data_IF_254318844226
#
_entry.id   IF_254318844226
#
_cell.length_a   1.000
_cell.length_b   1.000
_cell.length_c   1.000
_cell.angle_alpha   90.00
_cell.angle_beta   90.00
_cell.angle_gamma   90.00
#
_symmetry.space_group_name_H-M   'P 1'
#
loop_
_entity.id
_entity.type
_entity.pdbx_description
1 polymer ?
#
# COMPACT_ATOMS: atom_id res chain seq x y z
N UNK A 1 3.68 43.41 37.70
CA UNK A 1 3.69 41.89 37.78
C UNK A 1 3.31 41.64 36.03
N UNK A 2 3.41 40.80 35.37
CA UNK A 2 3.62 40.30 33.80
C UNK A 2 2.20 39.65 33.95
N UNK A 3 1.33 39.51 33.99
CA UNK A 3 -0.03 39.02 33.59
C UNK A 3 0.51 38.02 32.17
N UNK A 4 1.03 36.71 32.49
CA UNK A 4 1.66 35.63 31.79
C UNK A 4 0.12 35.21 30.69
N UNK A 5 -0.21 35.97 29.61
CA UNK A 5 -1.34 35.32 28.65
C UNK A 5 -1.50 34.10 28.88
N UNK A 6 -2.27 33.34 29.43
CA UNK A 6 -2.82 31.80 29.03
C UNK A 6 -3.45 31.66 28.47
N UNK A 7 -3.24 31.37 27.17
CA UNK A 7 -3.60 31.22 25.74
C UNK A 7 -3.79 29.90 26.34
N UNK A 8 -5.21 29.21 25.62
CA UNK A 8 -5.49 27.38 24.99
C UNK A 8 -4.81 27.55 24.15
N UNK A 9 -4.57 25.99 24.21
CA UNK A 9 -4.44 25.42 22.82
C UNK A 9 -5.18 25.51 21.92
N UNK A 10 -5.35 25.61 20.42
CA UNK A 10 -5.92 24.49 19.43
C UNK A 10 -6.42 23.29 20.28
N UNK A 11 -7.55 22.57 20.22
CA UNK A 11 -8.03 21.72 20.67
C UNK A 11 -9.08 20.71 20.18
N UNK A 12 -9.19 20.22 18.92
CA UNK A 12 -10.54 19.83 18.18
C UNK A 12 -11.26 18.90 19.48
N UNK A 13 -12.47 19.20 20.04
CA UNK A 13 -13.44 19.24 21.08
C UNK A 13 -13.71 17.35 20.33
N UNK A 14 -14.65 16.81 21.07
CA UNK A 14 -15.36 15.05 21.10
C UNK A 14 -16.57 15.97 20.07
N UNK A 15 -16.56 14.76 19.27
CA UNK A 15 -17.98 14.83 18.56
C UNK A 15 -18.92 13.60 19.43
N UNK A 16 -19.70 13.98 19.90
CA UNK A 16 -21.12 12.50 20.20
C UNK A 16 -21.38 12.04 19.11
N UNK A 17 -21.58 12.75 18.14
CA UNK A 17 -22.67 11.93 16.77
C UNK A 17 -22.09 11.63 15.51
N UNK A 18 -20.78 11.51 15.57
CA UNK A 18 -19.92 11.34 14.14
C UNK A 18 -20.33 9.75 13.33
N UNK A 19 -20.20 8.94 14.69
CA UNK A 19 -20.47 7.96 14.22
C UNK A 19 -21.12 6.86 15.16
N UNK A 20 -21.09 5.16 15.24
CA UNK A 20 -21.80 4.33 15.86
C UNK A 20 -20.04 3.61 17.08
N UNK A 21 -19.21 4.08 16.79
CA UNK A 21 -18.13 3.95 17.38
C UNK A 21 -17.53 5.15 18.48
N UNK A 22 -18.48 5.24 19.26
CA UNK A 22 -18.55 6.87 20.50
C UNK A 22 -17.33 6.33 21.16
N UNK A 23 -17.53 5.11 21.88
CA UNK A 23 -16.45 4.38 23.24
C UNK A 23 -14.98 4.62 22.99
N UNK A 24 -14.74 4.06 21.74
CA UNK A 24 -13.26 4.20 20.37
C UNK A 24 -13.41 5.71 20.63
N UNK A 25 -13.99 6.50 19.85
CA UNK A 25 -13.42 7.61 19.30
C UNK A 25 -13.20 8.76 20.93
N UNK A 26 -14.01 8.21 22.17
CA UNK A 26 -14.29 8.94 23.03
C UNK A 26 -12.71 8.35 23.69
N UNK A 27 -12.22 7.08 23.92
CA UNK A 27 -11.09 6.50 24.56
C UNK A 27 -9.44 7.69 23.56
N UNK A 28 -9.64 7.39 22.32
CA UNK A 28 -8.77 7.83 21.50
C UNK A 28 -8.67 9.15 21.99
N UNK A 29 -9.57 10.31 22.02
CA UNK A 29 -9.83 11.81 22.16
C UNK A 29 -9.03 12.03 23.95
N UNK A 30 -9.94 11.37 24.54
CA UNK A 30 -9.50 11.26 26.05
C UNK A 30 -7.44 11.02 26.29
N UNK A 31 -7.17 10.14 25.61
CA UNK A 31 -5.79 10.17 25.47
C UNK A 31 -4.97 11.46 24.95
N UNK A 32 -5.31 11.50 23.89
CA UNK A 32 -4.96 12.80 23.38
C UNK A 32 -5.00 14.08 24.37
N UNK A 33 -6.10 14.13 25.09
CA UNK A 33 -6.11 15.18 25.88
C UNK A 33 -5.37 15.16 27.11
N UNK A 34 -5.11 14.07 27.78
CA UNK A 34 -4.50 13.09 28.82
C UNK A 34 -2.82 13.82 28.79
N UNK A 35 -2.10 13.44 27.36
CA UNK A 35 -1.33 14.59 26.95
C UNK A 35 -0.85 15.80 26.50
N UNK A 36 -2.14 16.43 26.38
CA UNK A 36 -2.78 17.61 26.07
C UNK A 36 -2.14 18.14 27.74
N UNK A 37 -2.32 17.68 28.92
CA UNK A 37 -2.21 18.14 29.98
C UNK A 37 -0.75 18.17 30.38
N UNK A 38 -0.49 16.83 29.63
CA UNK A 38 1.01 16.15 30.33
C UNK A 38 1.51 17.89 29.89
N UNK A 39 2.02 17.95 28.35
CA UNK A 39 2.58 19.08 27.65
C UNK A 39 2.60 20.55 28.37
N UNK A 40 1.16 20.59 28.83
CA UNK A 40 1.01 21.83 29.61
C UNK A 40 1.50 21.80 30.90
N UNK A 41 1.59 20.95 31.69
CA UNK A 41 2.72 20.91 32.86
C UNK A 41 1.33 21.39 33.65
N UNK A 42 -0.18 20.58 33.53
CA UNK A 42 -1.06 20.60 34.00
C UNK A 42 -1.16 19.41 35.24
N UNK A 43 -1.03 19.99 36.72
CA UNK A 43 -0.86 18.86 37.61
C UNK A 43 -2.02 18.80 38.47
N UNK A 44 -2.86 20.03 38.60
CA UNK A 44 -3.87 20.41 39.50
C UNK A 44 -5.32 20.00 39.39
N UNK A 45 -5.75 19.16 40.21
CA UNK A 45 -6.48 17.71 39.45
C UNK A 45 -7.71 18.96 39.13
N UNK A 46 -8.11 20.14 39.96
CA UNK A 46 -9.46 21.21 39.59
C UNK A 46 -9.28 21.58 38.38
N UNK A 47 -7.92 22.36 38.21
CA UNK A 47 -7.95 22.67 36.33
C UNK A 47 -7.68 21.57 35.63
N UNK A 48 -7.65 20.52 35.56
CA UNK A 48 -7.79 19.06 34.75
C UNK A 48 -8.91 19.10 34.53
N UNK A 49 -9.62 18.46 35.63
CA UNK A 49 -11.17 18.76 36.09
C UNK A 49 -12.02 19.89 34.52
N UNK A 50 -11.73 21.36 34.85
CA UNK A 50 -11.74 22.15 34.08
C UNK A 50 -12.05 22.06 32.57
N UNK A 51 -10.68 22.10 32.51
CA UNK A 51 -10.08 21.80 30.76
C UNK A 51 -10.47 20.77 30.09
N UNK A 52 -10.93 19.30 31.01
CA UNK A 52 -11.69 18.25 30.46
C UNK A 52 -13.12 18.55 29.46
N UNK A 53 -13.73 18.96 30.56
CA UNK A 53 -15.10 19.16 30.37
C UNK A 53 -15.01 20.63 29.38
N UNK A 54 -14.35 21.47 29.31
CA UNK A 54 -14.41 22.59 28.51
C UNK A 54 -13.44 22.10 27.08
N UNK A 55 -12.46 21.31 26.63
CA UNK A 55 -12.11 20.72 25.67
C UNK A 55 -12.90 19.67 24.58
N UNK A 56 -13.76 18.94 25.98
CA UNK A 56 -14.65 18.09 25.40
C UNK A 56 -15.71 18.69 24.77
N UNK A 57 -15.83 20.11 25.09
CA UNK A 57 -16.84 21.13 23.95
C UNK A 57 -18.70 20.37 24.76
N UNK A 58 -19.45 21.36 24.33
CA UNK A 58 -21.08 21.36 25.02
C UNK A 58 -21.26 20.71 25.04
N UNK A 59 -21.47 19.43 23.93
CA UNK A 59 -22.36 17.86 23.73
C UNK A 59 -21.92 17.44 25.27
N UNK A 60 -20.39 17.05 24.93
CA UNK A 60 -19.93 16.04 26.46
C UNK A 60 -20.34 17.07 27.88
N UNK A 61 -20.02 18.44 28.04
CA UNK A 61 -20.19 18.96 29.00
C UNK A 61 -22.00 19.07 29.79
N UNK A 62 -23.20 19.19 28.76
CA UNK A 62 -24.41 18.47 28.92
C UNK A 62 -24.87 16.77 29.52
N UNK A 63 -23.99 16.20 28.97
CA UNK A 63 -24.12 15.37 28.85
C UNK A 63 -23.26 14.57 30.43
N UNK A 64 -22.38 15.44 30.57
CA UNK A 64 -21.53 15.39 32.18
C UNK A 64 -22.73 15.68 33.33
N UNK A 65 -23.90 16.51 32.82
CA UNK A 65 -24.20 17.18 33.78
C UNK A 65 -25.50 16.08 34.32
N UNK A 66 -26.06 15.60 33.40
CA UNK A 66 -26.59 14.25 33.50
C UNK A 66 -26.22 13.35 34.40
N UNK A 67 -24.85 13.05 34.85
CA UNK A 67 -23.99 11.81 35.33
C UNK A 67 -24.28 11.79 36.75
N UNK A 68 -24.62 10.70 37.71
CA UNK A 68 -24.47 10.30 38.65
C UNK A 68 -22.56 10.22 39.20
N UNK A 69 -22.92 10.48 40.50
CA UNK A 69 -21.47 10.33 40.91
C UNK A 69 -20.08 10.88 40.49
N UNK A 70 -20.00 11.93 39.78
CA UNK A 70 -19.29 12.47 39.39
C UNK A 70 -17.96 13.39 40.10
N UNK A 71 -18.33 12.93 41.30
CA UNK A 71 -17.56 13.48 42.58
C UNK A 71 -17.28 15.38 42.35
N UNK A 72 -16.34 16.12 43.70
CA UNK A 72 -16.49 17.15 43.54
C UNK A 72 -15.37 18.15 42.23
N UNK A 73 -15.01 19.18 42.74
CA UNK A 73 -14.44 20.22 41.50
C UNK A 73 -12.84 19.42 41.34
N UNK A 74 -12.32 18.93 42.34
CA UNK A 74 -11.18 18.31 42.66
C UNK A 74 -10.85 16.52 42.20
N UNK A 75 -12.06 16.02 41.87
CA UNK A 75 -11.85 14.86 41.50
C UNK A 75 -11.76 14.30 40.07
N UNK A 76 -10.90 14.55 39.51
CA UNK A 76 -10.76 14.44 38.25
C UNK A 76 -10.64 13.01 37.56
N UNK A 77 -10.35 12.09 38.26
CA UNK A 77 -10.57 10.37 38.09
C UNK A 77 -11.83 9.83 38.20
N UNK A 78 -12.89 10.68 39.21
CA UNK A 78 -14.13 10.25 39.18
C UNK A 78 -14.98 10.79 38.12
N UNK A 79 -14.90 12.23 37.05
CA UNK A 79 -15.35 12.91 36.24
C UNK A 79 -14.96 11.68 35.01
N UNK A 80 -13.68 11.24 34.93
CA UNK A 80 -13.03 10.57 33.98
C UNK A 80 -13.95 9.42 34.02
N UNK A 81 -14.17 8.81 35.00
CA UNK A 81 -14.52 7.74 35.97
C UNK A 81 -15.86 7.37 35.15
N UNK A 82 -16.98 8.42 35.32
CA UNK A 82 -18.27 8.58 34.84
C UNK A 82 -18.42 8.94 33.37
N UNK A 83 -17.51 9.40 32.84
CA UNK A 83 -17.41 10.05 30.89
C UNK A 83 -16.87 8.75 30.29
N UNK A 84 -16.26 8.10 30.91
CA UNK A 84 -15.68 6.58 30.69
C UNK A 84 -16.60 5.80 30.72
N UNK A 85 -17.80 5.70 31.95
CA UNK A 85 -18.85 4.40 32.19
C UNK A 85 -20.02 5.01 30.68
N UNK A 86 -20.19 6.27 30.90
CA UNK A 86 -21.15 6.79 29.64
C UNK A 86 -20.66 6.17 28.31
N UNK A 87 -19.68 6.60 27.98
CA UNK A 87 -19.42 6.59 26.18
C UNK A 87 -18.43 5.18 26.12
N UNK A 88 -18.05 4.23 27.37
CA UNK A 88 -17.35 2.82 26.89
C UNK A 88 -18.31 1.66 26.67
N UNK A 89 -19.60 1.87 27.33
CA UNK A 89 -20.34 0.45 27.95
C UNK A 89 -20.49 0.13 26.27
N UNK A 90 -20.74 0.62 25.09
CA UNK A 90 -21.20 0.05 23.82
C UNK A 90 -19.90 0.04 22.63
N UNK A 91 -18.98 -0.30 23.26
CA UNK A 91 -17.81 -0.93 22.10
C UNK A 91 -18.83 -2.82 21.64
N UNK A 92 -19.54 -2.81 20.96
CA UNK A 92 -19.56 -3.81 20.60
C UNK A 92 -18.63 -4.61 19.80
N UNK A 93 -17.70 -5.78 20.60
CA UNK A 93 -16.65 -5.93 20.25
C UNK A 93 -16.89 -7.42 19.08
N UNK A 94 -17.53 -8.21 18.95
CA UNK A 94 -18.05 -8.86 17.37
C UNK A 94 -17.78 -7.78 16.05
N UNK A 95 -18.81 -7.09 16.33
CA UNK A 95 -18.62 -5.26 14.95
C UNK A 95 -17.16 -5.17 15.34
N UNK A 96 -16.43 -4.71 16.19
CA UNK A 96 -14.88 -4.30 15.89
C UNK A 96 -14.02 -5.31 15.46
N UNK A 97 -14.38 -6.19 15.75
CA UNK A 97 -13.73 -7.94 15.62
C UNK A 97 -13.94 -8.22 13.59
N UNK A 98 -15.10 -8.09 13.38
CA UNK A 98 -15.87 -7.75 12.05
C UNK A 98 -14.96 -6.32 11.39
N UNK A 99 -15.07 -5.50 11.61
CA UNK A 99 -14.15 -4.22 10.95
C UNK A 99 -12.54 -4.86 10.93
N UNK A 100 -12.20 -5.40 11.82
CA UNK A 100 -10.90 -6.34 11.70
C UNK A 100 -10.55 -7.21 10.80
N UNK A 101 -11.36 -8.01 10.42
CA UNK A 101 -11.41 -9.13 9.69
C UNK A 101 -11.54 -8.68 7.78
N UNK A 102 -12.28 -7.25 8.28
CA UNK A 102 -12.78 -7.13 6.91
C UNK A 102 -11.36 -6.02 6.15
N UNK A 103 -10.75 -6.03 7.20
CA UNK A 103 -8.90 -4.76 6.70
C UNK A 103 -8.28 -5.77 5.67
N UNK A 104 -8.26 -5.07 4.78
CA UNK A 104 -7.12 -5.09 3.62
C UNK A 104 -6.23 -4.17 3.42
N UNK A 105 -5.06 -4.74 3.02
CA UNK A 105 -3.87 -3.15 2.60
C UNK A 105 -4.72 -2.81 1.56
N UNK A 106 -4.60 -1.26 1.63
CA UNK A 106 -5.10 -0.55 0.45
C UNK A 106 -3.86 -0.39 -0.27
N UNK A 107 -4.56 0.14 -1.96
CA UNK A 107 -3.60 0.22 -2.87
C UNK A 107 -2.49 1.59 -2.27
N UNK A 108 -1.72 1.43 -2.75
CA UNK A 108 -0.48 2.05 -2.52
C UNK A 108 0.40 2.39 -0.76
N UNK A 109 -0.43 1.40 0.13
CA UNK A 109 -0.26 1.22 1.55
C UNK A 109 0.96 0.06 1.43
N UNK A 110 1.73 0.94 2.47
CA UNK A 110 3.01 0.35 2.55
C UNK A 110 2.96 -0.81 4.14
N UNK A 111 2.97 -2.31 3.88
CA UNK A 111 2.72 -3.40 4.80
C UNK A 111 3.06 -2.98 6.26
N UNK A 112 3.49 -1.69 6.81
CA UNK A 112 4.23 -1.07 7.70
C UNK A 112 3.10 -0.77 8.21
N UNK A 113 2.36 0.86 7.41
CA UNK A 113 1.04 1.31 7.36
C UNK A 113 -0.23 0.06 7.74
N UNK A 114 -0.24 -0.75 7.02
CA UNK A 114 -1.27 -1.24 6.87
C UNK A 114 -1.42 -2.05 8.72
N UNK A 115 0.32 -2.75 8.82
CA UNK A 115 0.32 -3.00 10.12
C UNK A 115 -0.11 -1.93 11.47
N UNK A 116 0.31 -0.74 11.04
CA UNK A 116 -0.38 0.51 12.18
C UNK A 116 -1.95 0.09 12.29
N UNK A 117 -2.51 -0.01 11.21
CA UNK A 117 -4.08 0.34 11.12
C UNK A 117 -4.81 -0.87 11.58
N UNK A 118 -4.05 -1.95 11.32
CA UNK A 118 -4.22 -3.25 12.33
C UNK A 118 -4.12 -3.21 13.81
N UNK A 119 -3.14 -3.25 14.46
CA UNK A 119 -2.92 -2.55 15.60
C UNK A 119 -4.06 -1.66 16.23
N UNK A 120 -4.46 -0.53 15.70
CA UNK A 120 -5.22 0.27 15.95
C UNK A 120 -6.83 -0.26 16.07
N UNK A 121 -7.52 -1.17 14.83
CA UNK A 121 -8.56 -1.79 15.13
C UNK A 121 -8.49 -3.20 15.64
N UNK A 122 -7.57 -3.18 16.39
CA UNK A 122 -7.28 -5.08 17.61
C UNK A 122 -7.74 -3.99 19.08
N UNK A 123 -7.56 -2.84 19.27
CA UNK A 123 -7.60 -2.13 20.58
C UNK A 123 -8.53 -2.44 21.16
N UNK A 124 -10.16 -2.91 20.54
CA UNK A 124 -11.00 -2.93 20.78
C UNK A 124 -11.57 -4.46 20.90
N UNK A 125 -10.97 -5.09 19.72
CA UNK A 125 -11.13 -6.67 19.73
C UNK A 125 -11.01 -7.65 21.12
N UNK A 126 -11.79 -8.49 21.04
CA UNK A 126 -11.90 -9.56 22.39
C UNK A 126 -9.94 -10.98 22.28
N UNK A 127 -9.35 -10.12 21.47
CA UNK A 127 -8.24 -11.29 21.11
C UNK A 127 -7.69 -11.06 22.41
N UNK A 128 -7.06 -13.08 22.47
CA UNK A 128 -6.57 -13.33 23.52
C UNK A 128 -4.93 -12.91 23.16
N UNK A 129 -4.11 -13.15 21.75
CA UNK A 129 -3.22 -12.78 21.18
C UNK A 129 -3.42 -12.21 19.86
N UNK A 130 -2.98 -10.97 20.02
CA UNK A 130 -3.21 -9.58 19.49
C UNK A 130 -2.21 -9.81 18.00
N UNK A 131 -0.83 -10.00 18.20
CA UNK A 131 -0.06 -10.28 17.65
C UNK A 131 -0.27 -11.65 16.74
N UNK A 132 -0.68 -12.48 16.88
CA UNK A 132 -0.84 -13.69 16.18
C UNK A 132 -2.46 -13.30 15.45
N UNK A 133 -3.23 -12.37 15.92
CA UNK A 133 -4.32 -11.93 14.80
C UNK A 133 -3.96 -11.20 13.97
N UNK A 134 -3.04 -10.34 14.17
CA UNK A 134 -2.41 -9.73 13.14
C UNK A 134 -2.06 -10.10 12.08
N UNK A 135 -0.55 -10.72 12.93
CA UNK A 135 0.24 -12.00 11.65
C UNK A 135 -1.10 -12.06 10.51
N UNK A 136 -2.21 -12.96 11.00
CA UNK A 136 -3.31 -13.82 10.21
C UNK A 136 -3.08 -13.02 9.74
N UNK A 137 -4.46 -11.62 10.05
CA UNK A 137 -4.91 -10.58 9.06
C UNK A 137 -4.20 -10.10 7.86
N UNK A 138 -2.70 -10.01 8.23
CA UNK A 138 -1.41 -9.29 6.89
C UNK A 138 -2.12 -10.64 5.96
N UNK A 139 -1.68 -11.71 6.56
CA UNK A 139 -1.74 -13.15 5.39
C UNK A 139 -2.67 -12.97 4.67
N UNK A 140 -4.51 -12.78 5.40
CA UNK A 140 -4.89 -12.97 4.51
C UNK A 140 -5.48 -11.58 3.65
N UNK A 141 -5.24 -9.87 4.12
CA UNK A 141 -5.31 -8.96 3.95
C UNK A 141 -4.27 -8.47 2.59
N UNK A 142 -2.98 -8.73 2.84
CA UNK A 142 -1.81 -8.06 2.62
C UNK A 142 -2.25 -8.29 0.82
N UNK A 143 -1.40 -7.12 -0.06
CA UNK A 143 -1.20 -6.88 -1.86
C UNK A 143 -0.35 -8.00 -1.89
N UNK A 144 1.06 -8.35 -1.41
CA UNK A 144 1.49 -9.29 -1.92
C UNK A 144 1.37 -10.50 -2.26
N UNK A 145 1.08 -10.81 -3.04
CA UNK A 145 1.29 -12.61 -3.32
C UNK A 145 2.31 -13.20 -3.01
N UNK A 146 3.54 -12.62 -2.96
CA UNK A 146 4.90 -12.93 -2.62
C UNK A 146 4.75 -13.56 -1.09
N UNK A 147 4.57 -12.14 -0.79
CA UNK A 147 4.81 -12.10 1.02
C UNK A 147 3.80 -13.23 1.36
N UNK A 148 2.32 -13.60 0.96
CA UNK A 148 1.17 -14.29 1.58
C UNK A 148 2.17 -15.92 1.12
N UNK A 149 2.41 -16.44 0.14
CA UNK A 149 2.91 -17.64 -0.55
C UNK A 149 3.94 -17.80 0.83
N UNK A 150 4.96 -17.49 1.14
CA UNK A 150 6.13 -17.37 1.83
C UNK A 150 5.59 -17.53 3.49
N UNK A 151 4.64 -16.42 3.99
CA UNK A 151 4.39 -16.66 4.97
C UNK A 151 2.82 -17.95 5.52
N UNK A 152 2.57 -18.36 4.42
CA UNK A 152 1.81 -19.92 5.10
C UNK A 152 2.83 -20.89 4.87
N UNK A 153 4.15 -21.04 3.98
CA UNK A 153 5.20 -22.03 3.76
C UNK A 153 5.74 -22.12 5.29
N UNK A 154 6.33 -20.68 5.70
CA UNK A 154 6.93 -20.79 7.08
C UNK A 154 7.26 -20.96 8.44
N UNK A 155 5.01 -20.19 7.90
CA UNK A 155 4.41 -19.63 9.26
C UNK A 155 5.37 -19.12 10.22
N UNK A 156 6.04 -17.34 9.54
CA UNK A 156 7.15 -16.68 10.47
C UNK A 156 6.13 -16.10 11.75
N UNK A 157 7.04 -15.45 12.54
CA UNK A 157 6.32 -14.26 13.89
C UNK A 157 6.16 -13.16 13.03
N UNK A 158 5.07 -12.90 13.65
CA UNK A 158 4.82 -11.22 13.05
C UNK A 158 5.82 -10.40 12.75
N UNK A 159 6.85 -10.56 13.86
CA UNK A 159 8.17 -9.78 13.13
C UNK A 159 8.56 -10.33 11.74
N UNK A 160 9.30 -11.41 11.76
CA UNK A 160 9.64 -11.57 10.57
C UNK A 160 8.80 -11.88 9.52
N UNK A 161 7.55 -11.76 9.54
CA UNK A 161 6.84 -11.73 8.49
C UNK A 161 7.04 -10.13 8.11
N UNK A 162 6.96 -9.16 8.94
CA UNK A 162 7.35 -7.52 8.78
C UNK A 162 8.02 -7.35 8.56
N UNK A 163 9.46 -8.37 8.47
CA UNK A 163 10.88 -7.88 8.01
C UNK A 163 10.78 -8.72 6.69
N UNK A 164 10.43 -9.70 6.62
CA UNK A 164 10.34 -10.29 5.03
C UNK A 164 9.55 -9.08 4.04
N UNK A 165 8.77 -8.34 4.16
CA UNK A 165 7.80 -7.88 3.69
C UNK A 165 8.42 -6.57 3.42
N UNK A 166 8.76 -5.73 4.45
CA UNK A 166 10.19 -4.84 4.36
C UNK A 166 10.66 -4.75 3.09
N UNK A 167 11.45 -5.86 3.59
CA UNK A 167 12.90 -6.26 2.50
C UNK A 167 12.20 -6.76 0.67
N UNK A 168 11.06 -7.12 0.78
CA UNK A 168 9.80 -6.97 -0.49
C UNK A 168 9.89 -5.86 -1.27
N UNK A 169 9.32 -4.75 -0.39
CA UNK A 169 9.14 -3.16 -0.41
C UNK A 169 10.28 -2.62 -1.11
N UNK A 170 11.48 -2.70 -0.65
CA UNK A 170 12.45 -2.35 -0.55
C UNK A 170 13.63 -2.80 -1.77
N UNK A 171 13.14 -3.83 -2.09
CA UNK A 171 13.73 -4.80 -3.03
C UNK A 171 13.11 -4.70 -4.43
N UNK A 172 11.67 -3.91 -4.22
CA UNK A 172 10.60 -4.03 -5.43
C UNK A 172 11.57 -2.14 -5.94
N UNK A 173 11.45 -1.62 -5.18
CA UNK A 173 11.97 -0.06 -5.45
C UNK A 173 12.98 0.14 -6.01
N UNK A 174 14.12 -1.06 -5.68
CA UNK A 174 15.54 -1.16 -6.20
C UNK A 174 15.28 -1.72 -7.48
N UNK A 175 14.90 -2.42 -7.38
CA UNK A 175 14.56 -3.15 -9.21
C UNK A 175 13.91 -2.60 -10.27
N UNK A 176 12.92 -1.84 -9.71
CA UNK A 176 12.38 -0.25 -10.35
C UNK A 176 12.98 0.48 -10.91
N UNK A 177 14.31 0.82 -9.98
CA UNK A 177 15.16 1.61 -10.32
C UNK A 177 15.89 1.10 -11.31
N UNK A 178 16.46 -0.17 -10.93
CA UNK A 178 17.78 -0.56 -12.35
C UNK A 178 17.15 -0.98 -13.64
N UNK A 179 15.57 -1.11 -13.70
CA UNK A 179 15.45 -1.15 -15.02
C UNK A 179 14.98 -0.44 -15.76
N UNK A 180 14.76 1.05 -15.35
CA UNK A 180 14.57 2.51 -15.96
C UNK A 180 15.58 2.99 -15.54
N UNK A 181 17.30 2.58 -15.34
CA UNK A 181 18.41 2.98 -15.95
C UNK A 181 18.67 2.22 -17.11
N UNK A 182 18.40 0.95 -17.17
CA UNK A 182 18.84 0.28 -18.19
C UNK A 182 17.72 0.38 -19.44
N UNK A 183 16.69 0.30 -19.26
CA UNK A 183 15.62 1.08 -20.37
C UNK A 183 16.17 2.42 -20.70
N UNK A 184 17.07 3.59 -19.76
CA UNK A 184 17.36 4.74 -20.64
C UNK A 184 18.44 4.95 -21.35
N UNK A 185 19.34 3.56 -20.65
CA UNK A 185 20.81 3.75 -21.75
C UNK A 185 20.54 3.27 -23.34
N UNK A 186 19.54 2.24 -23.66
CA UNK A 186 18.78 1.28 -24.64
C UNK A 186 18.52 2.45 -25.58
N UNK A 187 18.13 3.90 -25.51
CA UNK A 187 17.26 4.75 -25.68
C UNK A 187 18.45 5.78 -26.70
N UNK A 188 19.73 5.69 -25.86
CA UNK A 188 20.65 6.36 -27.26
C UNK A 188 21.80 5.77 -27.33
N UNK A 189 21.62 4.57 -28.22
CA UNK A 189 22.32 3.57 -28.69
C UNK A 189 22.05 3.83 -30.33
N UNK A 190 20.68 4.29 -30.66
CA UNK A 190 20.37 4.18 -32.28
C UNK A 190 20.73 5.78 -32.60
N UNK A 191 21.68 5.82 -33.24
CA UNK A 191 22.47 7.05 -34.41
C UNK A 191 23.46 6.93 -34.04
N UNK A 192 24.94 6.18 -34.78
CA UNK A 192 25.34 6.51 -35.34
C UNK A 192 25.54 5.69 -36.48
N UNK A 193 25.22 6.13 -38.08
CA UNK A 193 25.02 5.50 -39.07
C UNK A 193 26.29 4.69 -39.05
N UNK A 194 25.69 3.02 -39.76
CA UNK A 194 27.11 2.81 -40.67
C UNK A 194 26.69 3.36 -42.24
N UNK A 195 27.87 3.84 -42.36
CA UNK A 195 28.66 4.10 -43.58
C UNK A 195 28.71 3.32 -44.23
N UNK A 196 27.91 2.50 -45.31
CA UNK A 196 27.79 1.73 -46.17
C UNK A 196 29.44 2.25 -47.07
N UNK A 197 30.59 2.07 -47.07
CA UNK A 197 31.46 2.19 -47.93
C UNK A 197 31.48 1.12 -49.40
N UNK A 198 30.25 2.08 -50.42
CA UNK A 198 29.62 1.27 -51.27
C UNK A 198 31.36 1.69 -52.49
N UNK A 199 31.70 0.38 -52.48
CA UNK A 199 33.29 -0.01 -53.56
C UNK A 199 32.78 -0.30 -55.02
N UNK A 200 32.45 0.36 -56.06
CA UNK A 200 31.96 -0.31 -57.76
C UNK A 200 33.66 -0.96 -57.76
N UNK A 201 33.58 -2.34 -58.03
CA UNK A 201 34.38 -3.33 -58.58
C UNK A 201 34.49 -2.85 -60.53
N UNK A 202 35.58 -2.74 -60.70
CA UNK A 202 35.62 -2.61 -62.27
C UNK A 202 36.30 -4.19 -62.83
N UNK A 203 34.99 -3.96 -63.56
CA UNK A 203 34.81 -5.00 -65.23
C UNK A 203 36.49 -6.13 -65.17
N UNK A 204 35.15 -7.44 -65.52
CA UNK A 204 36.20 -8.73 -65.80
C UNK A 204 36.79 -8.63 -67.13
N UNK A 205 38.40 -9.03 -67.12
CA UNK A 205 38.90 -9.05 -68.26
C UNK A 205 38.91 -10.59 -68.73
N UNK A 206 38.39 -10.77 -69.96
CA UNK A 206 37.82 -12.08 -70.20
C UNK A 206 39.10 -13.03 -70.87
N UNK A 207 39.01 -14.35 -70.37
CA UNK A 207 39.29 -15.36 -71.24
C UNK A 207 38.69 -16.62 -71.89
N UNK A 208 38.98 -17.10 -72.63
CA UNK A 208 37.53 -17.90 -73.21
C UNK A 208 37.99 -19.53 -73.00
N UNK A 209 36.79 -20.38 -72.86
CA UNK A 209 37.41 -22.18 -73.30
C UNK A 209 36.34 -22.41 -74.14
N UNK A 210 36.54 -22.92 -75.21
CA UNK A 210 35.83 -23.57 -76.21
C UNK A 210 35.25 -24.48 -75.40
N UNK A 211 33.95 -24.69 -75.86
CA UNK A 211 33.21 -26.23 -76.17
C UNK A 211 31.92 -25.98 -76.80
N UNK A 212 31.39 -26.86 -77.93
CA UNK A 212 30.49 -26.35 -78.85
C UNK A 212 29.54 -27.36 -78.86
N UNK A 213 28.07 -26.61 -79.49
CA UNK A 213 27.05 -27.89 -79.70
C UNK A 213 26.23 -27.35 -78.79
N UNK A 214 24.79 -27.31 -79.40
CA UNK A 214 24.08 -26.67 -80.36
C UNK A 214 22.50 -26.38 -79.86
N UNK A 215 22.05 -25.52 -80.96
CA UNK A 215 20.56 -25.29 -81.29
C UNK A 215 19.54 -25.53 -80.37
N UNK A 216 19.25 -24.22 -80.52
CA UNK A 216 17.68 -23.40 -80.48
C UNK A 216 16.18 -24.38 -80.03
N UNK A 217 15.72 -23.75 -79.35
CA UNK A 217 14.23 -23.02 -79.65
C UNK A 217 13.67 -22.51 -78.67
N UNK A 218 13.03 -21.60 -79.07
CA UNK A 218 11.94 -20.42 -78.70
C UNK A 218 10.94 -20.58 -77.43
N UNK A 219 11.32 -19.51 -76.27
CA UNK A 219 9.81 -19.33 -76.38
C UNK A 219 8.76 -19.38 -75.07
N UNK A 220 9.12 -19.31 -73.66
CA UNK A 220 7.86 -18.40 -73.10
C UNK A 220 6.52 -20.02 -72.64
N UNK A 221 6.20 -20.25 -71.63
CA UNK A 221 5.06 -19.68 -70.55
C UNK A 221 5.09 -20.63 -69.33
N UNK A 222 5.12 -19.64 -68.17
CA UNK A 222 4.44 -20.75 -67.09
C UNK A 222 5.79 -21.96 -66.60
N UNK A 223 6.04 -21.02 -65.19
CA UNK A 223 6.22 -22.11 -63.96
C UNK A 223 5.41 -22.65 -63.00
N UNK A 224 5.28 -24.07 -61.97
CA UNK A 224 5.07 -23.33 -61.11
C UNK A 224 6.15 -23.65 -59.70
N UNK A 225 6.75 -22.90 -58.83
CA UNK A 225 7.72 -23.40 -58.06
C UNK A 225 6.99 -24.21 -56.64
N UNK A 226 6.94 -25.13 -56.84
CA UNK A 226 6.85 -26.71 -55.82
C UNK A 226 7.90 -26.31 -54.86
N UNK A 227 8.16 -24.92 -53.71
CA UNK A 227 8.32 -24.82 -52.40
C UNK A 227 7.81 -25.27 -51.89
N UNK A 228 7.90 -26.15 -50.12
CA UNK A 228 6.90 -26.36 -49.21
C UNK A 228 7.66 -25.33 -48.20
N UNK A 229 6.32 -24.91 -47.53
CA UNK A 229 6.47 -24.16 -45.97
C UNK A 229 7.24 -24.38 -45.43
N UNK A 230 7.90 -23.87 -44.79
CA UNK A 230 9.31 -24.18 -43.58
C UNK A 230 8.96 -24.17 -42.69
N UNK A 231 7.65 -23.54 -42.17
CA UNK A 231 6.64 -22.95 -40.70
C UNK A 231 5.51 -24.83 -40.54
N UNK A 232 4.90 -24.66 -41.90
CA UNK A 232 3.85 -25.42 -41.46
C UNK A 232 3.65 -27.37 -42.01
N UNK A 233 5.32 -27.01 -42.95
CA UNK A 233 5.83 -28.40 -43.19
C UNK A 233 5.07 -29.44 -44.20
N UNK A 234 3.68 -29.05 -44.81
CA UNK A 234 2.96 -29.51 -45.32
C UNK A 234 2.59 -29.13 -46.79
N UNK A 235 2.97 -28.01 -47.19
CA UNK A 235 2.17 -27.36 -48.92
C UNK A 235 2.99 -26.20 -49.41
N UNK A 236 2.61 -26.16 -50.34
CA UNK A 236 3.64 -25.56 -51.16
C UNK A 236 2.87 -23.36 -50.62
N UNK A 237 3.88 -22.67 -50.75
CA UNK A 237 3.85 -21.39 -50.44
C UNK A 237 3.60 -20.78 -51.25
N UNK A 238 3.41 -19.34 -51.41
CA UNK A 238 2.09 -18.76 -50.19
C UNK A 238 0.71 -19.02 -50.16
N UNK A 239 0.42 -19.38 -48.65
CA UNK A 239 -0.86 -19.48 -48.53
C UNK A 239 -1.94 -17.98 -48.86
N UNK A 240 -3.17 -17.99 -48.74
CA UNK A 240 -3.93 -17.21 -48.75
C UNK A 240 -4.46 -16.78 -47.32
N UNK A 241 -4.29 -15.82 -46.99
CA UNK A 241 -5.13 -15.27 -45.52
C UNK A 241 -6.55 -15.10 -45.61
N UNK A 242 -7.24 -15.93 -44.63
CA UNK A 242 -8.31 -15.33 -43.93
C UNK A 242 -7.81 -14.70 -42.97
#
# INVERSE_FOLDING_TARGET
>A
MAATSFSLPTFPPFDVHADGNTGHRWKKWLGRFERLLVAMNITDKKQQRAMLLHFAGRAVDEIFDTLSDTGEAKDYDKAIEALNAYFIPHVNTAFEEYNFRQAKQNQSETLDAFHTRLRQLSQNCSFTDVDKEIKNQIIVGCSSQKLRRKALREDPTLKNLLDAGRAEETSQIQAQFVEKQESSQNINAIKTGALEKHNPSPRDMRKPQNQRHGSNYQRNFNKPHTSTCRNCGGGIYPHARD
#
